data_IF_858187977345
#
_entry.id   IF_858187977345
#
_cell.length_a   1.000
_cell.length_b   1.000
_cell.length_c   1.000
_cell.angle_alpha   90.00
_cell.angle_beta   90.00
_cell.angle_gamma   90.00
#
_symmetry.space_group_name_H-M   'P 1'
#
loop_
_entity.id
_entity.type
_entity.pdbx_description
1 polymer ?
#
# COMPACT_ATOMS: atom_id res chain seq x y z
N UNK A 1 9.02 -3.07 -27.40
CA UNK A 1 9.12 -2.57 -26.22
C UNK A 1 8.73 -4.52 -25.15
N UNK A 2 9.40 -3.86 -24.38
CA UNK A 2 9.37 -4.69 -23.02
C UNK A 2 8.51 -4.64 -21.94
N UNK A 3 7.35 -4.86 -21.69
CA UNK A 3 6.26 -4.97 -20.69
C UNK A 3 6.73 -5.30 -19.75
N UNK A 4 7.38 -5.03 -18.77
CA UNK A 4 7.41 -5.65 -17.52
C UNK A 4 6.34 -5.15 -15.87
N UNK A 5 6.04 -6.44 -15.21
CA UNK A 5 5.14 -5.75 -13.82
C UNK A 5 5.93 -5.33 -13.51
N UNK A 6 4.97 -4.20 -12.65
CA UNK A 6 5.08 -2.63 -11.45
C UNK A 6 5.44 -3.97 -10.62
N UNK A 7 6.49 -3.32 -10.41
CA UNK A 7 6.97 -3.76 -8.81
C UNK A 7 6.52 -3.43 -7.86
N UNK A 8 6.03 -1.89 -7.60
CA UNK A 8 5.82 -1.12 -6.57
C UNK A 8 4.10 -1.92 -6.47
N UNK A 9 3.39 -2.08 -6.89
CA UNK A 9 1.81 -3.01 -6.94
C UNK A 9 1.88 -3.91 -7.33
N UNK A 10 3.19 -4.77 -7.30
CA UNK A 10 3.40 -6.17 -7.54
C UNK A 10 2.31 -6.72 -8.90
N UNK A 11 1.60 -5.62 -9.82
CA UNK A 11 0.81 -6.47 -10.63
C UNK A 11 -0.41 -5.59 -10.73
N UNK A 12 -0.86 -5.51 -9.57
CA UNK A 12 -2.32 -5.35 -9.29
C UNK A 12 -2.57 -3.62 -10.25
N UNK A 13 -2.29 -2.68 -10.53
CA UNK A 13 -2.52 -1.29 -10.72
C UNK A 13 -2.67 -0.80 -9.26
N UNK A 14 -2.58 -1.23 -8.39
CA UNK A 14 -3.58 -0.27 -6.93
C UNK A 14 -2.34 -0.26 -6.61
N UNK A 15 -1.94 0.95 -5.10
CA UNK A 15 -0.90 0.94 -3.86
C UNK A 15 -1.52 -0.28 -3.30
N UNK A 16 -0.98 -1.80 -3.13
CA UNK A 16 -1.28 -2.62 -2.11
C UNK A 16 -1.12 -2.01 -0.86
N UNK A 17 -1.95 -2.33 -0.20
CA UNK A 17 -2.11 -1.82 1.52
C UNK A 17 -0.57 -1.90 2.24
N UNK A 18 0.25 -1.45 2.44
CA UNK A 18 1.46 -1.73 2.84
C UNK A 18 1.52 -2.55 4.24
N UNK A 19 2.24 -3.88 4.21
CA UNK A 19 2.32 -5.02 5.53
C UNK A 19 2.40 -3.81 6.87
N UNK A 20 2.14 -3.81 7.85
CA UNK A 20 1.91 -3.36 8.77
C UNK A 20 3.04 -3.74 9.47
N UNK A 21 3.94 -2.89 9.24
CA UNK A 21 5.75 -3.13 9.78
C UNK A 21 5.79 -3.33 11.46
N UNK A 22 4.51 -3.03 11.94
CA UNK A 22 4.52 -3.22 13.26
C UNK A 22 4.12 -4.94 13.49
N UNK A 23 2.88 -5.28 12.94
CA UNK A 23 3.00 -6.83 12.80
C UNK A 23 3.11 -7.83 12.26
N UNK A 24 3.69 -6.82 11.24
CA UNK A 24 4.77 -7.98 10.20
C UNK A 24 3.25 -8.77 8.84
N UNK A 25 2.31 -8.27 8.93
CA UNK A 25 0.77 -8.87 8.25
C UNK A 25 -0.06 -9.71 9.11
N UNK A 26 0.39 -10.04 10.32
CA UNK A 26 -0.39 -10.61 11.12
C UNK A 26 -1.75 -10.11 11.49
N UNK A 27 -1.40 -8.55 11.83
CA UNK A 27 -2.89 -8.32 12.80
C UNK A 27 -2.65 -8.34 14.08
N UNK A 28 -1.37 -8.87 15.10
CA UNK A 28 -1.73 -8.98 16.43
C UNK A 28 -0.55 -8.67 16.66
N UNK A 29 -0.22 -7.90 17.96
CA UNK A 29 1.01 -7.74 17.65
C UNK A 29 1.28 -8.88 19.84
N UNK A 30 2.36 -9.58 19.70
CA UNK A 30 2.68 -10.19 20.95
C UNK A 30 3.11 -9.23 21.91
N UNK A 31 3.12 -7.91 21.93
CA UNK A 31 4.01 -7.04 23.07
C UNK A 31 3.18 -7.11 24.50
N UNK A 32 1.75 -7.22 24.11
CA UNK A 32 1.00 -6.61 25.24
C UNK A 32 -0.40 -7.93 25.38
N UNK A 33 0.12 -9.37 25.98
CA UNK A 33 -1.20 -10.31 25.78
C UNK A 33 -1.88 -10.76 24.38
N UNK A 34 -1.43 -10.65 23.24
CA UNK A 34 -1.96 -11.27 22.62
C UNK A 34 -3.19 -10.21 21.86
N UNK A 35 -3.00 -8.92 21.76
CA UNK A 35 -4.18 -7.99 21.29
C UNK A 35 -4.42 -7.59 19.50
N UNK A 36 -5.12 -7.40 19.30
CA UNK A 36 -4.72 -6.79 17.78
C UNK A 36 -3.82 -5.34 17.90
N UNK A 37 -3.14 -5.69 16.84
CA UNK A 37 -1.87 -4.31 16.73
C UNK A 37 -2.77 -3.29 15.87
N UNK A 38 -1.98 -1.67 17.22
CA UNK A 38 -2.80 -1.25 17.62
C UNK A 38 -2.61 -0.08 16.56
N UNK A 39 -1.71 -0.21 15.13
CA UNK A 39 -1.01 0.80 14.45
C UNK A 39 -1.87 0.23 13.20
N UNK A 40 -2.91 -0.83 12.83
CA UNK A 40 -3.62 -1.21 12.06
C UNK A 40 -4.65 -1.99 12.41
N UNK A 41 -5.27 -2.04 13.76
CA UNK A 41 -6.29 -2.48 14.46
C UNK A 41 -6.91 -3.90 13.69
N UNK A 42 -5.85 -4.28 14.28
CA UNK A 42 -5.93 -5.86 13.88
C UNK A 42 -6.03 -6.95 12.18
N UNK A 43 -6.26 -5.54 11.30
CA UNK A 43 -6.26 -5.61 9.51
C UNK A 43 -4.90 -6.25 9.16
N UNK A 44 -3.46 -6.50 9.89
CA UNK A 44 -2.57 -6.83 9.00
C UNK A 44 -1.94 -5.67 8.23
N UNK A 45 -2.82 -4.79 7.62
CA UNK A 45 -2.35 -4.19 6.41
C UNK A 45 -2.55 -2.22 7.33
N UNK A 46 -1.06 -1.89 6.63
CA UNK A 46 -0.63 -0.20 7.62
C UNK A 46 -1.50 0.79 5.85
N UNK A 47 -2.86 0.91 6.47
CA UNK A 47 -3.69 1.75 4.96
C UNK A 47 -2.73 3.23 5.63
N UNK A 48 -1.97 3.81 4.93
CA UNK A 48 -2.15 4.93 4.99
C UNK A 48 -3.15 5.63 4.54
N UNK A 49 -3.47 6.92 4.93
CA UNK A 49 -4.38 7.95 5.07
C UNK A 49 -4.15 9.05 3.92
N UNK A 50 -4.87 9.50 3.29
CA UNK A 50 -4.92 10.90 2.65
C UNK A 50 -5.69 11.69 3.76
N UNK A 51 -5.37 13.02 4.08
CA UNK A 51 -6.20 13.73 4.83
C UNK A 51 -6.54 14.73 3.82
N UNK A 52 -7.94 15.11 3.36
CA UNK A 52 -8.04 15.66 1.94
C UNK A 52 -8.41 17.65 2.99
N UNK A 53 -8.36 18.75 2.41
CA UNK A 53 -8.43 19.98 3.03
C UNK A 53 -9.79 20.25 3.97
N UNK A 54 -11.36 19.00 3.58
CA UNK A 54 -12.22 19.15 3.93
C UNK A 54 -12.02 18.05 5.30
N UNK A 55 -10.62 17.79 5.38
CA UNK A 55 -10.54 16.42 6.83
C UNK A 55 -11.19 15.03 6.27
N UNK A 56 -11.55 15.17 5.34
CA UNK A 56 -11.79 13.62 4.89
C UNK A 56 -10.77 12.91 4.97
N UNK A 57 -10.72 11.21 5.63
CA UNK A 57 -10.01 10.20 5.28
C UNK A 57 -10.02 9.17 4.11
N UNK A 58 -8.90 10.02 3.02
CA UNK A 58 -8.93 8.73 1.64
C UNK A 58 -8.05 7.56 2.29
N UNK A 59 -8.56 6.22 2.23
CA UNK A 59 -7.18 5.73 2.23
C UNK A 59 -6.60 5.39 0.55
N UNK A 60 -4.78 4.96 1.07
CA UNK A 60 -4.53 5.30 -0.15
C UNK A 60 -4.33 3.62 -1.27
N UNK A 61 -5.38 3.16 -0.22
CA UNK A 61 -5.55 1.36 -0.71
C UNK A 61 -6.58 1.88 -2.05
N UNK A 62 -6.95 2.84 -2.44
CA UNK A 62 -7.87 2.41 -3.47
C UNK A 62 -7.65 4.04 -4.61
N UNK A 63 -6.63 4.60 -4.73
CA UNK A 63 -5.57 5.01 -5.69
C UNK A 63 -5.28 4.10 -6.50
N UNK A 64 -5.09 4.33 -7.78
CA UNK A 64 -4.10 4.12 -8.84
C UNK A 64 -2.91 4.31 -8.46
N UNK A 65 -1.92 2.97 -8.86
CA UNK A 65 -0.64 2.83 -8.52
C UNK A 65 0.22 3.91 -9.59
N UNK A 66 0.70 5.12 -8.98
CA UNK A 66 1.11 6.06 -10.03
C UNK A 66 2.15 5.99 -10.81
N UNK A 67 2.84 4.58 -10.62
CA UNK A 67 4.21 4.15 -11.20
C UNK A 67 3.91 3.46 -12.59
N UNK A 68 2.21 3.03 -12.52
CA UNK A 68 1.94 2.18 -13.82
C UNK A 68 0.68 2.46 -14.11
N UNK A 69 0.18 4.00 -13.46
CA UNK A 69 -0.86 4.57 -13.97
C UNK A 69 -2.37 3.67 -13.67
N UNK A 70 -2.07 2.57 -12.34
CA UNK A 70 -3.09 1.66 -12.75
C UNK A 70 -3.43 0.16 -13.67
N UNK A 71 -2.58 0.14 -14.52
CA UNK A 71 -2.22 -0.44 -15.41
C UNK A 71 -1.88 -2.02 -14.65
N UNK A 72 -0.93 -1.46 -13.82
CA UNK A 72 -0.21 -2.52 -13.37
C UNK A 72 1.24 -3.10 -13.85
N UNK A 73 1.60 -2.62 -15.14
CA UNK A 73 2.69 -2.58 -15.93
C UNK A 73 3.20 -1.62 -16.12
N UNK A 74 4.54 -1.73 -16.46
CA UNK A 74 5.25 -0.31 -16.60
C UNK A 74 6.20 -0.64 -18.24
N UNK A 75 6.45 0.14 -19.20
CA UNK A 75 7.23 -0.03 -20.33
C UNK A 75 9.02 0.44 -19.43
N UNK A 76 9.86 -0.80 -19.64
CA UNK A 76 10.84 -0.81 -19.34
C UNK A 76 11.50 0.63 -20.27
N UNK A 77 11.25 1.70 -19.36
CA UNK A 77 11.89 2.90 -20.09
C UNK A 77 11.46 4.30 -19.60
N UNK A 78 10.52 3.93 -18.47
CA UNK A 78 9.97 5.04 -17.76
C UNK A 78 10.89 5.34 -16.19
N UNK A 79 11.66 6.41 -16.25
CA UNK A 79 12.36 6.69 -14.79
C UNK A 79 11.60 6.65 -13.71
N UNK A 80 11.96 6.61 -12.88
CA UNK A 80 11.14 6.41 -11.32
C UNK A 80 12.05 6.96 -10.74
N UNK A 81 12.78 8.30 -10.89
CA UNK A 81 13.74 9.38 -10.16
C UNK A 81 13.40 11.16 -10.45
N UNK A 82 12.19 11.50 -9.72
CA UNK A 82 12.06 12.79 -9.79
C UNK A 82 11.23 13.03 -8.21
#
# INVERSE_FOLDING_TARGET
MSIAVCTICTGTGRLAGLQCRTCKGTGTTERDGGGNCFLCTGSGIYTRYRVSADGSKQAYREEPCRTCDGTGTITAGHPVDA
#
